data_IF_633333889689
#
_entry.id   IF_633333889689
#
_cell.length_a   1.000
_cell.length_b   1.000
_cell.length_c   1.000
_cell.angle_alpha   90.00
_cell.angle_beta   90.00
_cell.angle_gamma   90.00
#
_symmetry.space_group_name_H-M   'P 1'
#
loop_
_entity.id
_entity.type
_entity.pdbx_description
1 polymer ?
#
# COMPACT_ATOMS: atom_id res chain seq x y z
N UNK A 1 -3.03 -11.87 8.56
CA UNK A 1 -3.48 -12.83 8.08
C UNK A 1 -4.17 -14.14 8.50
N UNK A 2 -3.98 -14.20 9.64
CA UNK A 2 -4.91 -15.36 10.67
C UNK A 2 -6.67 -14.70 10.41
N UNK A 3 -7.09 -13.82 10.49
CA UNK A 3 -8.50 -13.07 10.00
C UNK A 3 -8.97 -13.49 8.49
N UNK A 4 -9.03 -13.64 7.26
CA UNK A 4 -8.97 -14.19 6.16
C UNK A 4 -9.21 -15.46 5.67
N UNK A 5 -8.06 -16.44 7.10
CA UNK A 5 -8.66 -17.98 6.47
C UNK A 5 -9.76 -18.90 7.59
N UNK A 6 -10.59 -17.81 8.29
CA UNK A 6 -11.16 -18.59 9.05
C UNK A 6 -12.41 -19.56 7.94
N UNK A 7 -12.41 -20.78 8.62
CA UNK A 7 -13.26 -21.01 7.59
C UNK A 7 -14.71 -21.06 7.16
N UNK A 8 -15.14 -20.16 7.80
CA UNK A 8 -16.74 -19.29 7.55
C UNK A 8 -16.21 -18.02 6.56
N UNK A 9 -14.78 -18.13 6.18
CA UNK A 9 -15.21 -16.72 4.82
C UNK A 9 -14.63 -16.90 3.81
N UNK A 10 -15.13 -16.06 2.81
CA UNK A 10 -15.10 -16.85 1.18
C UNK A 10 -14.38 -15.45 0.73
N UNK A 11 -13.26 -15.47 0.22
CA UNK A 11 -12.35 -14.27 -0.02
C UNK A 11 -12.47 -14.29 -1.42
N UNK A 12 -12.76 -12.70 -1.60
CA UNK A 12 -12.89 -12.87 -3.60
C UNK A 12 -11.95 -11.78 -3.57
N UNK A 13 -10.63 -11.97 -4.20
CA UNK A 13 -10.02 -10.80 -4.39
C UNK A 13 -9.78 -10.39 -5.78
N UNK A 14 -9.83 -8.94 -5.62
CA UNK A 14 -9.64 -7.93 -6.93
C UNK A 14 -8.36 -7.68 -7.06
N UNK A 15 -7.86 -8.29 -7.95
CA UNK A 15 -6.28 -7.50 -8.03
C UNK A 15 -5.55 -7.61 -9.41
N UNK A 16 -5.04 -6.76 -9.57
CA UNK A 16 -4.11 -6.37 -11.50
C UNK A 16 -3.03 -7.49 -10.88
N UNK A 17 -2.41 -7.86 -10.21
CA UNK A 17 -1.23 -8.75 -10.06
C UNK A 17 -1.45 -9.44 -9.24
N UNK A 18 -0.81 -10.77 -9.64
CA UNK A 18 -0.82 -12.35 -8.75
C UNK A 18 0.14 -12.30 -7.66
N UNK A 19 -0.05 -12.32 -6.58
CA UNK A 19 1.08 -12.64 -5.81
C UNK A 19 1.25 -13.93 -5.03
N UNK A 20 1.88 -14.10 -3.90
CA UNK A 20 1.42 -14.96 -3.10
C UNK A 20 0.65 -15.09 -2.17
N UNK A 21 0.84 -13.82 -1.69
CA UNK A 21 -0.24 -13.61 -0.63
C UNK A 21 -1.89 -13.60 -1.04
N UNK A 22 -1.53 -13.18 -1.92
CA UNK A 22 -2.92 -12.91 -2.48
C UNK A 22 -3.57 -14.46 -3.22
N UNK A 23 -2.69 -15.37 -3.50
CA UNK A 23 -3.08 -16.90 -3.47
C UNK A 23 -3.33 -17.15 -2.44
N UNK A 24 -2.28 -17.44 -0.93
CA UNK A 24 -2.87 -18.19 -0.35
C UNK A 24 -4.12 -17.52 0.57
N UNK A 25 -4.04 -16.09 0.48
CA UNK A 25 -5.31 -15.99 1.36
C UNK A 25 -6.91 -16.03 0.78
N UNK A 26 -6.87 -16.14 -0.41
CA UNK A 26 -8.06 -16.09 -1.18
C UNK A 26 -8.90 -16.97 -1.98
N UNK A 27 -9.89 -17.17 -1.70
CA UNK A 27 -10.84 -18.63 -2.84
C UNK A 27 -10.51 -18.09 -3.92
N UNK A 28 -11.04 -16.83 -4.52
CA UNK A 28 -10.89 -16.61 -5.57
C UNK A 28 -10.34 -14.95 -6.08
N UNK A 29 -9.78 -15.19 -7.03
CA UNK A 29 -9.35 -14.16 -7.65
C UNK A 29 -9.74 -13.44 -9.11
N UNK A 30 -10.29 -12.21 -8.81
CA UNK A 30 -10.70 -11.85 -10.33
C UNK A 30 -9.91 -10.83 -10.55
N UNK A 31 -9.21 -10.49 -12.26
CA UNK A 31 -8.30 -10.12 -12.75
C UNK A 31 -8.95 -8.64 -12.86
N UNK A 32 -8.16 -7.68 -12.10
CA UNK A 32 -8.71 -6.36 -11.98
C UNK A 32 -8.30 -5.37 -13.60
N UNK A 33 -8.54 -4.31 -13.85
CA UNK A 33 -8.00 -3.52 -14.45
C UNK A 33 -7.17 -2.45 -14.15
N UNK A 34 -5.93 -2.47 -14.47
CA UNK A 34 -4.65 -1.42 -13.59
C UNK A 34 -5.24 0.00 -14.23
N UNK A 35 -4.75 1.26 -13.42
CA UNK A 35 -4.55 2.33 -13.47
C UNK A 35 -4.80 3.16 -14.82
N UNK A 36 -4.29 2.83 -15.64
CA UNK A 36 -4.10 3.20 -17.09
C UNK A 36 -4.79 2.33 -17.95
N UNK A 37 -5.97 1.71 -17.44
CA UNK A 37 -6.94 0.88 -18.33
C UNK A 37 -8.17 1.01 -17.82
N UNK A 38 -8.41 1.80 -16.51
CA UNK A 38 -9.53 2.29 -15.94
C UNK A 38 -9.54 3.48 -16.18
N UNK A 39 -10.83 3.97 -16.20
CA UNK A 39 -11.41 5.39 -15.65
C UNK A 39 -12.00 5.43 -14.31
N UNK A 40 -11.65 7.02 -13.68
CA UNK A 40 -12.15 7.24 -12.85
C UNK A 40 -12.11 8.14 -12.24
N UNK A 41 -12.20 8.77 -11.11
CA UNK A 41 -12.07 10.17 -10.67
C UNK A 41 -11.12 10.08 -9.45
N UNK A 42 -10.27 10.72 -9.02
CA UNK A 42 -9.57 10.87 -8.03
C UNK A 42 -10.17 12.29 -6.99
N UNK A 43 -9.90 12.19 -5.65
CA UNK A 43 -10.17 13.85 -4.56
C UNK A 43 -8.62 13.65 -4.17
N UNK A 44 -8.00 14.92 -4.23
CA UNK A 44 -6.85 15.12 -3.89
C UNK A 44 -6.99 15.58 -1.97
N UNK A 45 -6.07 16.44 -1.80
CA UNK A 45 -6.15 16.45 -0.69
C UNK A 45 -6.68 17.69 0.16
N UNK A 46 -6.48 18.52 -1.01
CA UNK A 46 -7.49 20.28 -1.01
C UNK A 46 -9.34 20.05 -1.18
N UNK A 47 -9.41 18.14 -1.29
CA UNK A 47 -10.87 18.27 -1.80
C UNK A 47 -10.93 18.27 -3.45
N UNK A 48 -10.46 18.45 -4.17
CA UNK A 48 -10.75 18.23 -5.74
C UNK A 48 -10.25 17.39 -6.52
N UNK A 49 -11.85 17.35 -6.98
CA UNK A 49 -11.98 16.15 -7.82
C UNK A 49 -11.77 16.27 -8.93
N UNK A 50 -10.95 15.15 -9.77
CA UNK A 50 -10.19 15.13 -10.69
C UNK A 50 -10.95 14.02 -11.55
N UNK A 51 -11.24 13.43 -12.70
CA UNK A 51 -11.51 12.92 -13.58
C UNK A 51 -10.49 12.58 -14.66
N UNK A 52 -10.33 10.75 -14.62
CA UNK A 52 -9.29 10.70 -15.86
C UNK A 52 -9.86 9.56 -16.42
N UNK A 53 -9.63 9.34 -17.53
CA UNK A 53 -10.14 8.17 -18.92
C UNK A 53 -8.62 7.11 -19.03
N UNK A 54 -9.67 5.96 -19.23
CA UNK A 54 -8.26 4.94 -19.95
C UNK A 54 -7.39 5.22 -21.11
N UNK A 55 -6.51 5.43 -20.67
CA UNK A 55 -5.53 5.41 -21.79
C UNK A 55 -5.54 4.01 -22.86
N UNK A 56 -5.44 2.80 -22.20
CA UNK A 56 -5.35 1.65 -23.03
C UNK A 56 -6.27 0.98 -22.63
N UNK A 57 -6.63 -0.18 -23.49
CA UNK A 57 -7.38 -1.38 -22.83
C UNK A 57 -6.78 -2.55 -21.89
N UNK A 58 -7.38 -3.23 -21.28
CA UNK A 58 -6.83 -3.67 -19.81
C UNK A 58 -6.67 -5.59 -20.89
N UNK A 59 -5.86 -5.95 -20.43
CA UNK A 59 -5.44 -7.23 -21.02
C UNK A 59 -6.17 -8.32 -20.51
N UNK A 60 -6.18 -9.60 -21.26
CA UNK A 60 -7.21 -10.61 -21.28
C UNK A 60 -8.49 -10.31 -21.33
N UNK A 61 -8.83 -10.80 -19.39
CA UNK A 61 -10.26 -10.59 -19.25
C UNK A 61 -10.40 -9.03 -18.08
N UNK A 62 -9.58 -9.02 -18.10
CA UNK A 62 -9.84 -7.84 -16.94
C UNK A 62 -10.48 -6.55 -17.19
N UNK A 63 -11.24 -6.35 -16.04
CA UNK A 63 -11.85 -5.07 -16.36
C UNK A 63 -11.78 -3.77 -15.14
N UNK A 64 -12.24 -2.93 -15.34
CA UNK A 64 -12.50 -1.70 -14.03
C UNK A 64 -13.17 -2.64 -12.90
N UNK A 65 -12.59 -2.10 -11.91
CA UNK A 65 -13.10 -2.67 -10.50
C UNK A 65 -14.76 -2.60 -10.19
N UNK A 66 -15.40 -1.23 -10.59
CA UNK A 66 -16.44 -0.83 -10.14
C UNK A 66 -17.58 -1.61 -11.85
N UNK A 67 -17.18 -2.30 -12.69
CA UNK A 67 -17.99 -2.99 -13.60
C UNK A 67 -17.64 -4.65 -12.86
N UNK A 68 -16.64 -5.03 -11.85
CA UNK A 68 -16.81 -6.51 -11.33
C UNK A 68 -18.02 -6.26 -10.53
N UNK A 69 -18.04 -5.13 -9.67
CA UNK A 69 -18.88 -4.92 -8.30
C UNK A 69 -20.24 -4.90 -9.28
N UNK A 70 -20.55 -4.30 -10.05
CA UNK A 70 -21.88 -4.08 -10.60
C UNK A 70 -22.63 -5.95 -10.93
N UNK A 71 -21.51 -6.29 -11.87
CA UNK A 71 -21.55 -7.95 -12.01
C UNK A 71 -22.39 -8.85 -10.78
N UNK A 72 -21.43 -8.40 -9.41
CA UNK A 72 -21.80 -8.66 -8.28
C UNK A 72 -22.92 -8.70 -7.85
N UNK A 73 -23.27 -7.40 -8.24
CA UNK A 73 -24.74 -6.67 -7.23
C UNK A 73 -25.84 -7.18 -8.47
N UNK A 74 -25.64 -7.33 -9.63
CA UNK A 74 -26.36 -7.92 -10.27
C UNK A 74 -27.28 -9.34 -10.36
N UNK A 75 -25.70 -10.12 -9.80
CA UNK A 75 -26.19 -11.46 -9.52
C UNK A 75 -26.42 -12.09 -7.75
N UNK A 76 -26.27 -10.90 -7.06
CA UNK A 76 -26.84 -10.93 -5.83
C UNK A 76 -28.15 -10.44 -5.77
N UNK A 77 -28.77 -10.03 -7.01
CA UNK A 77 -30.29 -8.81 -7.15
C UNK A 77 -30.71 -7.94 -6.31
N UNK A 78 -28.94 -7.35 -6.21
CA UNK A 78 -28.75 -5.78 -5.59
C UNK A 78 -29.64 -4.45 -6.09
N UNK A 79 -30.33 -4.06 -6.13
CA UNK A 79 -30.82 -3.09 -6.75
C UNK A 79 -29.53 -1.03 -6.80
N UNK A 80 -29.64 -0.25 -7.13
CA UNK A 80 -28.76 0.97 -7.02
C UNK A 80 -27.42 0.69 -7.89
N UNK A 81 -27.33 -0.07 -8.68
CA UNK A 81 -26.17 -0.43 -9.53
C UNK A 81 -26.14 -0.52 -10.98
N UNK A 82 -26.65 0.45 -11.51
CA UNK A 82 -27.39 0.48 -13.03
C UNK A 82 -26.30 0.99 -14.15
N UNK A 83 -25.69 1.08 -13.43
CA UNK A 83 -24.42 2.15 -13.98
C UNK A 83 -23.51 1.56 -15.25
N UNK A 84 -23.58 2.39 -16.60
CA UNK A 84 -23.12 2.39 -17.88
C UNK A 84 -21.58 2.52 -17.65
N UNK A 85 -21.39 3.73 -16.98
CA UNK A 85 -19.96 4.48 -17.22
C UNK A 85 -19.22 4.52 -15.79
N UNK A 86 -18.19 4.99 -16.12
CA UNK A 86 -17.77 5.75 -13.94
C UNK A 86 -18.27 6.80 -13.98
N UNK A 87 -18.49 7.97 -14.77
CA UNK A 87 -19.32 9.44 -14.61
C UNK A 87 -20.29 8.71 -13.54
N UNK A 88 -21.25 8.44 -13.80
CA UNK A 88 -22.22 7.70 -13.26
C UNK A 88 -22.01 7.31 -11.62
N UNK A 89 -20.53 6.58 -11.31
CA UNK A 89 -20.77 5.85 -10.34
C UNK A 89 -19.88 7.03 -9.39
N UNK A 90 -18.99 8.31 -9.79
CA UNK A 90 -18.48 8.93 -9.89
C UNK A 90 -19.69 10.24 -9.21
N UNK A 91 -20.81 10.74 -9.84
CA UNK A 91 -21.89 11.49 -9.44
C UNK A 91 -23.02 11.00 -8.14
N UNK A 92 -22.99 9.47 -8.32
CA UNK A 92 -23.75 8.88 -7.14
C UNK A 92 -22.75 8.64 -5.66
N UNK A 93 -21.58 8.60 -6.14
CA UNK A 93 -20.74 8.02 -4.72
C UNK A 93 -20.95 9.63 -4.39
N UNK A 94 -20.54 10.76 -5.27
CA UNK A 94 -20.46 12.38 -4.38
C UNK A 94 -21.19 12.78 -4.04
N UNK A 95 -22.90 12.42 -4.60
CA UNK A 95 -23.98 12.50 -3.83
C UNK A 95 -24.33 12.20 -2.54
N UNK A 96 -23.30 11.10 -2.11
CA UNK A 96 -23.81 10.47 -0.81
C UNK A 96 -22.99 10.71 -0.09
N UNK A 97 -21.86 11.17 -0.55
CA UNK A 97 -20.34 11.50 0.08
C UNK A 97 -19.91 12.81 -0.14
N UNK A 98 -20.55 14.05 0.34
CA UNK A 98 -20.09 15.07 -0.12
C UNK A 98 -18.71 15.53 0.21
N UNK A 99 -17.77 15.92 -0.57
CA UNK A 99 -16.50 16.34 -0.44
C UNK A 99 -16.50 17.40 1.37
N UNK A 100 -16.46 17.12 2.39
CA UNK A 100 -16.23 18.37 3.49
C UNK A 100 -14.82 18.81 3.20
N UNK A 101 -14.91 20.55 2.79
CA UNK A 101 -13.39 21.19 2.89
C UNK A 101 -13.04 21.47 4.40
N UNK A 102 -13.94 21.09 5.66
CA UNK A 102 -14.20 21.77 6.90
C UNK A 102 -13.66 21.06 7.97
N UNK A 103 -13.37 19.37 7.41
CA UNK A 103 -12.38 18.82 8.95
C UNK A 103 -11.61 18.79 8.91
N UNK A 104 -11.39 19.56 9.71
CA UNK A 104 -9.90 19.62 10.60
C UNK A 104 -9.48 18.10 11.24
N UNK A 105 -8.22 17.61 10.80
CA UNK A 105 -8.06 16.44 11.73
C UNK A 105 -7.42 17.26 13.02
N UNK A 106 -7.98 17.13 13.91
CA UNK A 106 -7.37 17.01 15.31
C UNK A 106 -6.06 16.12 15.39
N UNK A 107 -4.94 16.58 15.34
CA UNK A 107 -4.27 15.85 15.54
C UNK A 107 -3.53 16.00 16.46
N UNK A 108 -4.10 14.92 17.93
CA UNK A 108 -3.92 14.68 18.98
C UNK A 108 -2.18 14.12 19.06
N UNK A 109 -1.26 15.58 19.22
CA UNK A 109 -0.09 14.91 18.91
C UNK A 109 0.09 14.34 20.31
N UNK A 110 0.06 13.06 21.12
CA UNK A 110 0.85 13.16 22.23
C UNK A 110 2.22 12.62 21.61
N UNK A 111 3.09 13.22 21.58
CA UNK A 111 4.51 12.48 21.55
C UNK A 111 4.78 12.13 22.91
N UNK A 112 4.93 10.86 23.20
CA UNK A 112 5.07 9.96 24.46
C UNK A 112 6.69 10.22 24.21
N UNK A 113 7.61 10.96 24.84
CA UNK A 113 8.66 10.98 24.79
C UNK A 113 9.96 9.80 25.76
N UNK A 114 9.38 8.99 25.88
CA UNK A 114 9.82 7.76 26.50
C UNK A 114 10.63 6.81 26.01
N UNK A 115 11.21 7.02 24.90
CA UNK A 115 11.51 6.08 23.97
C UNK A 115 12.73 6.63 24.11
N UNK A 116 13.74 5.86 24.68
CA UNK A 116 15.56 6.04 24.71
C UNK A 116 15.84 5.45 23.58
N UNK A 117 15.29 5.17 22.75
CA UNK A 117 15.80 4.43 21.34
C UNK A 117 14.51 4.48 20.34
N UNK A 118 14.66 5.28 19.25
CA UNK A 118 13.15 5.36 18.56
C UNK A 118 13.55 4.59 16.73
N UNK A 119 13.17 3.99 16.39
CA UNK A 119 13.51 3.59 15.31
C UNK A 119 12.56 4.01 14.07
N UNK A 120 13.03 4.21 13.28
CA UNK A 120 12.52 4.92 12.07
C UNK A 120 12.43 4.39 10.67
N UNK A 121 11.23 3.45 9.92
CA UNK A 121 11.14 2.65 9.16
C UNK A 121 11.05 3.39 7.63
N UNK A 122 11.82 3.34 6.72
CA UNK A 122 12.02 3.68 5.56
C UNK A 122 11.70 2.56 4.68
N UNK A 123 11.08 2.32 3.70
CA UNK A 123 10.85 1.08 2.55
C UNK A 123 11.05 2.04 1.05
N UNK A 124 12.14 1.00 0.69
CA UNK A 124 12.36 1.40 -0.73
C UNK A 124 10.81 1.81 -1.77
N UNK A 125 11.44 3.05 -2.20
CA UNK A 125 10.41 3.42 -3.19
C UNK A 125 9.48 2.73 -4.06
N UNK A 126 10.65 1.72 -4.33
CA UNK A 126 10.58 0.42 -5.40
C UNK A 126 9.66 -0.37 -4.92
N UNK A 127 9.08 -0.73 -3.75
CA UNK A 127 8.52 -1.61 -2.86
C UNK A 127 7.04 -1.28 -2.25
N UNK A 128 6.71 -0.27 -2.65
CA UNK A 128 5.56 0.61 -2.22
C UNK A 128 4.44 0.45 -2.96
N UNK A 129 4.67 0.14 -4.56
CA UNK A 129 3.08 0.41 -5.34
C UNK A 129 3.36 -1.27 -6.03
N UNK A 130 2.17 -2.21 -6.68
CA UNK A 130 2.14 -3.20 -7.49
C UNK A 130 2.66 -3.06 -8.81
N UNK A 131 3.03 -1.87 -9.36
CA UNK A 131 3.74 -1.91 -10.51
C UNK A 131 5.15 -1.45 -10.29
N UNK A 132 5.76 -0.94 -9.22
CA UNK A 132 6.83 -0.56 -9.19
C UNK A 132 7.78 -2.19 -8.14
N UNK A 133 7.09 -3.04 -7.90
CA UNK A 133 7.24 -4.00 -6.70
C UNK A 133 7.41 -5.31 -8.56
N UNK A 134 7.02 -4.82 -9.22
CA UNK A 134 7.19 -6.20 -10.28
C UNK A 134 8.38 -5.56 -11.43
N UNK A 135 8.25 -4.58 -11.47
CA UNK A 135 9.33 -3.80 -12.39
C UNK A 135 10.79 -4.26 -12.03
N UNK A 136 11.40 -5.23 -12.40
CA UNK A 136 12.45 -6.04 -12.34
C UNK A 136 13.59 -5.23 -12.24
N UNK A 137 13.73 -4.52 -13.45
CA UNK A 137 14.90 -3.37 -13.47
C UNK A 137 14.94 -2.48 -12.35
N UNK A 138 14.07 -1.61 -11.88
CA UNK A 138 13.80 -1.40 -10.46
C UNK A 138 14.45 -2.02 -9.18
N UNK A 139 13.90 -3.12 -9.19
CA UNK A 139 14.58 -3.94 -8.33
C UNK A 139 15.87 -4.68 -8.32
N UNK A 140 16.44 -4.04 -9.01
CA UNK A 140 17.86 -4.61 -9.20
C UNK A 140 18.77 -3.33 -8.87
N UNK A 141 18.51 -2.26 -9.53
CA UNK A 141 19.25 -0.56 -8.35
C UNK A 141 19.64 -0.72 -7.47
N UNK A 142 20.48 -0.08 -7.09
CA UNK A 142 21.09 0.18 -5.46
C UNK A 142 20.15 0.67 -4.87
N UNK A 143 19.13 1.33 -5.03
CA UNK A 143 18.28 1.97 -4.34
C UNK A 143 16.86 0.57 -3.67
N UNK A 144 16.66 -0.40 -4.96
CA UNK A 144 15.66 -0.80 -4.97
C UNK A 144 15.84 -2.41 -4.03
N UNK A 145 17.62 -2.32 -3.98
CA UNK A 145 18.50 -3.41 -2.88
C UNK A 145 19.08 -3.01 -1.64
N UNK A 146 18.37 -1.55 -1.18
CA UNK A 146 19.21 -1.39 -0.26
C UNK A 146 18.16 -1.86 0.89
N UNK A 147 19.10 -2.43 1.71
CA UNK A 147 18.93 -3.37 3.28
C UNK A 147 19.43 -3.06 4.23
N UNK A 148 19.40 -2.31 5.12
CA UNK A 148 20.39 -1.82 6.31
C UNK A 148 19.63 -0.69 7.04
N UNK A 149 20.08 -1.12 8.55
CA UNK A 149 19.58 -0.35 9.62
C UNK A 149 20.80 0.53 10.07
N UNK A 150 20.70 1.93 9.89
CA UNK A 150 21.84 2.73 9.76
C UNK A 150 21.55 3.14 11.60
N UNK A 151 22.73 3.22 12.35
CA UNK A 151 23.24 3.92 13.46
C UNK A 151 24.71 4.34 13.57
N UNK A 152 24.36 5.29 15.19
CA UNK A 152 25.92 6.05 15.44
C UNK A 152 26.23 4.85 16.44
N UNK A 153 27.58 5.05 16.06
CA UNK A 153 28.49 4.33 17.18
C UNK A 153 27.90 4.54 17.97
N UNK A 154 27.61 5.19 18.92
CA UNK A 154 27.34 5.51 20.40
C UNK A 154 25.82 4.32 20.15
N UNK A 155 25.02 4.44 19.51
CA UNK A 155 23.75 3.86 19.56
C UNK A 155 23.72 2.38 19.32
N UNK A 156 24.67 2.42 18.69
CA UNK A 156 25.43 0.76 18.42
C UNK A 156 25.76 -0.06 19.70
N UNK A 157 27.06 1.20 20.60
CA UNK A 157 27.60 0.59 21.95
C UNK A 157 25.93 0.38 23.04
N UNK A 158 25.34 0.98 23.01
CA UNK A 158 23.99 0.91 23.73
C UNK A 158 23.08 -0.12 23.63
N UNK A 159 22.85 -0.35 22.67
CA UNK A 159 21.98 -2.06 21.62
C UNK A 159 23.07 -3.06 21.93
N UNK A 160 24.31 -2.68 21.88
CA UNK A 160 25.39 -4.46 22.01
C UNK A 160 25.47 -4.44 20.19
N UNK A 161 25.55 -3.61 19.26
CA UNK A 161 25.46 -4.35 18.16
C UNK A 161 26.87 -3.77 17.44
N UNK A 162 26.91 -4.23 16.68
CA UNK A 162 28.31 -4.14 16.03
C UNK A 162 28.32 -4.17 14.03
N UNK A 163 28.89 -3.54 13.26
CA UNK A 163 28.70 -3.79 11.58
C UNK A 163 28.67 -5.42 11.65
N UNK A 164 27.28 -5.29 10.49
CA UNK A 164 27.06 -6.54 9.75
C UNK A 164 25.97 -7.47 10.72
N UNK A 165 26.40 -6.91 12.30
CA UNK A 165 24.50 -7.60 12.86
C UNK A 165 23.62 -7.12 12.57
N UNK A 166 22.32 -8.29 12.88
CA UNK A 166 21.18 -7.86 12.51
C UNK A 166 20.01 -7.58 13.83
N UNK A 167 19.83 -6.17 13.03
CA UNK A 167 18.61 -5.60 14.18
C UNK A 167 17.19 -5.68 13.20
N UNK A 168 16.34 -6.16 13.98
CA UNK A 168 15.23 -7.08 13.30
C UNK A 168 15.22 -7.67 11.88
N UNK A 169 16.30 -8.37 12.22
CA UNK A 169 16.87 -8.96 10.51
C UNK A 169 17.08 -8.47 9.67
N UNK A 170 17.66 -7.15 9.72
CA UNK A 170 18.41 -6.14 8.15
C UNK A 170 20.01 -6.15 9.23
N UNK A 171 20.60 -5.74 8.36
CA UNK A 171 22.30 -6.11 8.43
C UNK A 171 22.03 -4.53 9.33
N UNK A 172 23.05 -4.35 10.07
CA UNK A 172 23.45 -3.23 10.64
C UNK A 172 24.33 -2.54 9.97
N UNK A 173 24.65 -0.75 9.56
CA UNK A 173 25.64 -0.18 9.38
C UNK A 173 25.78 0.74 10.24
N UNK A 174 27.17 1.01 10.22
CA UNK A 174 27.38 2.23 11.46
C UNK A 174 28.07 3.49 10.74
N UNK A 175 26.84 4.52 11.10
CA UNK A 175 26.98 5.71 10.17
C UNK A 175 26.47 6.72 11.12
N UNK A 176 28.09 7.54 11.11
CA UNK A 176 27.51 9.05 12.34
C UNK A 176 26.93 9.90 11.49
N UNK A 177 26.38 10.30 10.66
CA UNK A 177 25.16 10.91 10.43
C UNK A 177 23.70 10.71 10.95
N UNK A 178 23.82 9.31 11.48
CA UNK A 178 22.28 9.22 12.01
C UNK A 178 22.39 9.58 13.66
N UNK A 179 21.17 10.41 14.18
CA UNK A 179 21.59 10.84 15.37
C UNK A 179 21.02 10.16 16.58
N UNK A 180 21.89 10.36 17.80
CA UNK A 180 22.29 9.46 19.01
C UNK A 180 20.52 8.86 19.04
N UNK A 181 20.82 7.56 19.82
CA UNK A 181 18.94 7.32 19.98
C UNK A 181 18.10 6.81 19.08
N UNK A 182 18.37 6.98 17.97
CA UNK A 182 17.60 6.68 16.61
C UNK A 182 18.49 5.43 15.64
N UNK A 183 17.68 4.66 15.28
CA UNK A 183 17.90 3.31 14.42
C UNK A 183 17.27 4.18 12.93
N UNK A 184 17.83 3.96 11.68
CA UNK A 184 17.15 4.17 10.77
C UNK A 184 17.60 2.86 9.66
N UNK A 185 15.88 2.65 9.86
CA UNK A 185 15.97 1.41 8.88
C UNK A 185 15.84 1.48 7.61
N UNK A 186 16.64 1.37 6.65
CA UNK A 186 15.87 1.09 5.07
C UNK A 186 15.74 -0.07 4.53
N UNK A 187 14.97 -0.11 3.52
CA UNK A 187 14.90 -1.99 3.49
C UNK A 187 13.75 -1.78 2.22
N UNK A 188 13.65 -2.84 1.57
CA UNK A 188 13.02 -3.36 0.73
C UNK A 188 11.93 -4.31 1.13
N UNK A 189 12.05 -4.94 2.51
CA UNK A 189 11.41 -6.01 2.71
C UNK A 189 9.89 -5.42 3.71
N UNK A 190 9.09 -5.46 3.67
CA UNK A 190 8.35 -5.97 4.64
C UNK A 190 8.19 -6.43 5.86
N UNK A 191 8.05 -5.37 6.75
CA UNK A 191 7.90 -6.02 8.09
C UNK A 191 7.25 -7.12 8.82
N UNK A 192 8.43 -8.28 8.49
CA UNK A 192 7.96 -9.82 9.25
C UNK A 192 7.15 -9.22 10.39
N UNK A 193 6.06 -8.85 10.93
CA UNK A 193 5.15 -9.48 12.19
C UNK A 193 5.13 -10.17 13.06
#
# INVERSE_FOLDING_TARGET
>A
MTFLKKEDVFVVSLNCFEDEITLMSSDVILPLAGFYESSGTHINFDGIAQSFSASIKGPGESKPGWKIIKVFADLLGLEGFEYTDSTQVTEDALSMFPINKETLLEVNNKVTDDAKITTHWQYSPYSVDGISRKAKALQETQIGKINHAYISDLTAKELMLSEDDLYHGVPVSINETVAEGCVFVHTYQSRKG
#
